data_IF_921475192872
#
_entry.id   IF_921475192872
#
_cell.length_a   1.000
_cell.length_b   1.000
_cell.length_c   1.000
_cell.angle_alpha   90.00
_cell.angle_beta   90.00
_cell.angle_gamma   90.00
#
_symmetry.space_group_name_H-M   'P 1'
#
loop_
_entity.id
_entity.type
_entity.pdbx_description
1 polymer ?
#
# COMPACT_ATOMS: atom_id res chain seq x y z
N UNK A 1 0.83 -11.80 -44.94
CA UNK A 1 0.01 -11.64 -44.27
C UNK A 1 0.33 -12.59 -42.33
N UNK A 2 0.01 -11.83 -41.68
CA UNK A 2 -0.26 -12.03 -40.18
C UNK A 2 -0.59 -13.23 -39.87
N UNK A 3 0.53 -14.52 -39.25
CA UNK A 3 -0.44 -15.09 -38.72
C UNK A 3 -0.96 -14.43 -37.10
N UNK A 4 -2.26 -14.11 -36.89
CA UNK A 4 -2.99 -14.07 -35.79
C UNK A 4 -2.93 -15.34 -34.96
N UNK A 5 -1.40 -15.37 -33.72
CA UNK A 5 -1.58 -16.44 -33.18
C UNK A 5 -2.51 -16.38 -31.90
N UNK A 6 -3.90 -17.06 -32.28
CA UNK A 6 -4.86 -17.25 -31.18
C UNK A 6 -4.23 -18.12 -29.80
N UNK A 7 -3.78 -17.21 -29.02
CA UNK A 7 -3.69 -17.81 -27.74
C UNK A 7 -4.83 -18.71 -27.14
N UNK A 8 -4.70 -19.99 -27.08
CA UNK A 8 -5.36 -20.40 -26.24
C UNK A 8 -6.56 -19.73 -25.24
N UNK A 9 -7.49 -20.21 -25.26
CA UNK A 9 -8.71 -20.25 -24.03
C UNK A 9 -7.47 -20.27 -22.63
N UNK A 10 -7.41 -21.23 -22.42
CA UNK A 10 -6.29 -21.56 -21.40
C UNK A 10 -5.31 -21.18 -20.74
N UNK A 11 -4.45 -20.61 -22.18
CA UNK A 11 -3.38 -19.52 -22.17
C UNK A 11 -4.17 -18.19 -21.50
N UNK A 12 -5.12 -17.38 -22.19
CA UNK A 12 -5.60 -16.38 -21.66
C UNK A 12 -6.09 -16.72 -20.06
N UNK A 13 -6.53 -17.88 -19.87
CA UNK A 13 -6.87 -18.50 -18.49
C UNK A 13 -5.34 -18.23 -17.15
N UNK A 14 -4.62 -18.49 -18.23
CA UNK A 14 -2.66 -18.84 -17.11
C UNK A 14 -2.75 -17.46 -16.87
N UNK A 15 -2.76 -16.48 -17.51
CA UNK A 15 -2.15 -15.26 -18.07
C UNK A 15 -3.00 -14.51 -17.30
N UNK A 16 -4.17 -14.48 -16.96
CA UNK A 16 -5.20 -13.90 -16.22
C UNK A 16 -5.81 -13.99 -14.99
N UNK A 17 -5.35 -15.34 -14.87
CA UNK A 17 -6.00 -15.96 -13.30
C UNK A 17 -6.42 -15.50 -12.73
N UNK A 18 -6.48 -14.30 -11.97
CA UNK A 18 -6.47 -13.59 -11.04
C UNK A 18 -7.80 -12.66 -11.67
N UNK A 19 -7.90 -12.41 -12.68
CA UNK A 19 -9.08 -11.73 -13.11
C UNK A 19 -10.68 -12.79 -13.51
N UNK A 20 -9.81 -13.98 -13.56
CA UNK A 20 -10.98 -14.58 -13.91
C UNK A 20 -11.41 -14.92 -12.42
N UNK A 21 -11.10 -14.96 -11.32
CA UNK A 21 -11.45 -15.29 -9.56
C UNK A 21 -12.22 -14.37 -9.16
N UNK A 22 -11.60 -12.62 -9.83
CA UNK A 22 -12.64 -11.05 -9.60
C UNK A 22 -13.63 -11.64 -10.23
N UNK A 23 -13.53 -12.38 -11.72
CA UNK A 23 -15.03 -11.93 -12.52
C UNK A 23 -16.11 -13.35 -11.95
N UNK A 24 -15.41 -14.29 -11.05
CA UNK A 24 -16.79 -15.27 -10.54
C UNK A 24 -17.21 -14.63 -9.44
N UNK A 25 -16.30 -13.88 -8.36
CA UNK A 25 -16.58 -13.56 -7.14
C UNK A 25 -17.48 -12.39 -7.51
N UNK A 26 -17.12 -11.45 -8.44
CA UNK A 26 -18.04 -10.46 -8.64
C UNK A 26 -19.68 -10.83 -8.89
N UNK A 27 -19.58 -11.68 -9.80
CA UNK A 27 -20.85 -12.70 -10.35
C UNK A 27 -21.57 -13.38 -9.01
N UNK A 28 -21.10 -13.44 -8.11
CA UNK A 28 -21.24 -14.87 -6.54
C UNK A 28 -22.19 -13.36 -6.07
N UNK A 29 -21.33 -12.36 -5.92
CA UNK A 29 -21.81 -10.93 -5.37
C UNK A 29 -23.02 -9.91 -5.23
N UNK A 30 -22.67 -9.80 -6.85
CA UNK A 30 -23.94 -9.25 -7.67
C UNK A 30 -25.00 -10.28 -7.84
N UNK A 31 -25.16 -11.60 -7.70
CA UNK A 31 -26.20 -12.24 -7.70
C UNK A 31 -26.97 -12.39 -6.56
N UNK A 32 -26.25 -12.22 -5.64
CA UNK A 32 -26.78 -12.30 -4.21
C UNK A 32 -27.03 -10.94 -3.47
N UNK A 33 -26.67 -9.84 -4.28
CA UNK A 33 -27.22 -8.37 -3.64
C UNK A 33 -26.70 -7.47 -5.31
N UNK A 34 -27.48 -6.97 -5.66
CA UNK A 34 -27.51 -5.77 -6.75
C UNK A 34 -26.87 -4.93 -6.57
N UNK A 35 -27.47 -4.17 -5.53
CA UNK A 35 -26.96 -2.67 -5.12
C UNK A 35 -25.46 -2.79 -4.32
N UNK A 36 -24.72 -3.93 -4.78
CA UNK A 36 -23.55 -3.70 -5.08
C UNK A 36 -22.59 -3.11 -6.11
N UNK A 37 -23.39 -2.86 -6.87
CA UNK A 37 -22.82 -2.20 -8.09
C UNK A 37 -23.23 -0.26 -7.73
N UNK A 38 -23.96 -0.38 -6.80
CA UNK A 38 -24.50 1.36 -7.08
C UNK A 38 -23.06 2.30 -7.13
N UNK A 39 -23.72 3.41 -7.00
CA UNK A 39 -22.40 4.50 -7.18
C UNK A 39 -22.11 4.50 -5.50
N UNK A 40 -22.65 4.56 -5.10
CA UNK A 40 -22.25 4.80 -3.53
C UNK A 40 -20.70 4.00 -3.09
N UNK A 41 -21.70 2.29 -3.48
CA UNK A 41 -20.54 1.45 -3.16
C UNK A 41 -19.63 1.48 -3.93
N UNK A 42 -19.75 1.99 -5.21
CA UNK A 42 -18.33 2.70 -5.99
C UNK A 42 -17.07 3.87 -5.92
N UNK A 43 -17.82 4.58 -4.99
CA UNK A 43 -17.30 5.73 -4.30
C UNK A 43 -16.56 5.04 -2.74
N UNK A 44 -16.88 4.10 -1.95
CA UNK A 44 -16.57 3.40 -1.13
C UNK A 44 -15.36 2.83 -1.40
N UNK A 45 -15.25 1.98 -2.08
CA UNK A 45 -13.91 1.02 -2.75
C UNK A 45 -13.20 1.76 -3.71
N UNK A 46 -13.29 3.00 -4.10
CA UNK A 46 -12.67 3.95 -4.85
C UNK A 46 -11.93 4.80 -3.50
N UNK A 47 -12.56 4.62 -2.69
CA UNK A 47 -11.84 5.70 -1.68
C UNK A 47 -10.99 4.54 -0.20
N UNK A 48 -11.45 3.49 -0.37
CA UNK A 48 -10.51 2.26 0.21
C UNK A 48 -9.45 2.39 -0.50
N UNK A 49 -9.27 2.07 -1.70
CA UNK A 49 -8.12 1.75 -2.99
C UNK A 49 -7.52 2.81 -2.79
N UNK A 50 -7.87 3.95 -2.56
CA UNK A 50 -7.00 5.39 -2.82
C UNK A 50 -5.94 5.26 -1.67
N UNK A 51 -6.20 4.58 -0.77
CA UNK A 51 -5.32 4.36 0.84
C UNK A 51 -4.78 3.28 0.48
N UNK A 52 -4.79 2.88 0.04
CA UNK A 52 -3.67 1.15 -0.49
C UNK A 52 -2.86 1.25 -1.42
N UNK A 53 -3.09 2.07 -2.72
CA UNK A 53 -2.42 2.37 -3.47
C UNK A 53 -1.43 3.00 -3.33
N UNK A 54 -1.45 3.83 -2.25
CA UNK A 54 -0.40 4.78 -1.98
C UNK A 54 0.72 3.93 -1.22
N UNK A 55 0.52 3.13 -0.36
CA UNK A 55 1.00 2.10 0.40
C UNK A 55 1.77 1.41 -0.42
N UNK A 56 0.54 0.67 -1.48
CA UNK A 56 1.19 -0.23 -2.66
C UNK A 56 2.70 0.66 -3.76
N UNK A 57 2.04 1.48 -3.89
CA UNK A 57 3.49 2.92 -4.91
C UNK A 57 4.53 2.39 -4.08
N UNK A 58 4.59 2.38 -2.81
CA UNK A 58 6.29 2.55 -1.90
C UNK A 58 6.32 0.86 -1.85
N UNK A 59 5.76 -0.46 -1.82
CA UNK A 59 6.07 -1.55 -1.86
C UNK A 59 6.67 -1.90 -3.15
N UNK A 60 5.92 -1.48 -3.90
CA UNK A 60 6.41 -1.63 -5.94
C UNK A 60 7.36 -1.37 -6.17
N UNK A 61 8.01 -0.32 -5.62
CA UNK A 61 9.81 0.34 -5.78
C UNK A 61 10.32 -0.62 -5.31
N UNK A 62 10.18 -1.09 -4.55
CA UNK A 62 11.47 -2.59 -3.24
C UNK A 62 11.11 -3.69 -4.31
N UNK A 63 9.82 -4.15 -4.66
CA UNK A 63 9.77 -5.61 -5.20
C UNK A 63 10.81 -5.33 -6.70
N UNK A 64 10.22 -4.25 -7.22
CA UNK A 64 11.05 -3.95 -8.84
C UNK A 64 12.76 -4.10 -8.63
N UNK A 65 12.89 -3.75 -7.22
CA UNK A 65 14.67 -4.10 -7.13
C UNK A 65 15.07 -5.32 -6.12
N UNK A 66 13.83 -6.29 -6.46
CA UNK A 66 14.25 -7.84 -6.27
C UNK A 66 14.44 -7.46 -4.05
N UNK A 67 13.86 -6.57 -3.71
CA UNK A 67 13.70 -6.56 -2.39
C UNK A 67 12.06 -6.54 -1.47
N UNK A 68 12.20 -6.88 -0.27
CA UNK A 68 10.65 -6.31 -0.10
C UNK A 68 10.65 -5.23 0.87
N UNK A 69 9.28 -5.06 1.54
CA UNK A 69 9.68 -4.54 3.44
C UNK A 69 7.96 -5.02 3.81
N UNK A 70 8.03 -5.80 4.77
CA UNK A 70 7.04 -6.86 6.24
C UNK A 70 6.51 -5.65 7.07
N UNK A 71 8.13 -4.64 7.19
CA UNK A 71 7.26 -3.35 7.91
C UNK A 71 6.34 -2.18 7.77
N UNK A 72 5.93 -2.44 6.30
CA UNK A 72 4.98 -1.65 5.73
C UNK A 72 3.66 -0.76 6.58
N UNK A 73 2.80 -2.26 6.81
CA UNK A 73 1.94 -2.29 7.88
C UNK A 73 1.86 -1.52 8.69
N UNK A 74 3.33 -1.45 10.28
CA UNK A 74 3.33 -1.87 11.07
C UNK A 74 3.96 -0.14 10.79
N UNK A 75 4.26 0.86 10.12
CA UNK A 75 5.20 1.94 9.43
C UNK A 75 3.26 2.69 9.56
N UNK A 76 2.78 2.02 8.69
CA UNK A 76 1.01 2.82 8.72
C UNK A 76 0.50 2.80 9.40
N UNK A 77 0.51 2.03 10.88
CA UNK A 77 -0.19 2.08 11.98
C UNK A 77 0.97 3.32 13.00
N UNK A 78 2.10 3.30 12.84
CA UNK A 78 2.46 3.93 13.39
C UNK A 78 2.23 5.54 12.96
N UNK A 79 2.32 5.84 12.26
CA UNK A 79 1.91 6.77 11.46
C UNK A 79 0.69 7.42 11.72
N UNK A 80 -0.21 6.22 11.76
CA UNK A 80 -1.64 6.60 12.34
C UNK A 80 -2.03 7.01 13.41
N UNK A 81 -1.05 6.34 14.90
CA UNK A 81 -1.42 6.94 15.83
C UNK A 81 -0.72 8.10 15.84
N UNK A 82 0.25 8.51 15.46
CA UNK A 82 1.14 10.02 15.41
C UNK A 82 0.33 10.61 14.99
N UNK A 83 -0.41 10.72 13.78
CA UNK A 83 -1.33 11.61 12.99
C UNK A 83 -2.60 11.72 13.92
N UNK A 84 -2.97 11.04 14.15
CA UNK A 84 -4.41 10.68 15.27
C UNK A 84 -4.30 11.49 16.38
N UNK A 85 -3.00 11.37 17.02
CA UNK A 85 -2.73 11.95 17.85
C UNK A 85 -2.58 13.76 17.93
N UNK A 86 -1.69 13.73 17.08
CA UNK A 86 -1.26 15.43 16.53
C UNK A 86 -2.45 16.27 16.48
N UNK A 87 -3.39 15.39 15.00
CA UNK A 87 -4.66 16.36 14.88
C UNK A 87 -5.96 15.77 15.39
N UNK A 88 -5.93 15.22 17.11
CA UNK A 88 -7.03 15.23 18.21
C UNK A 88 -7.91 17.05 17.94
N UNK A 89 -9.37 17.06 18.39
CA UNK A 89 -9.73 18.53 18.43
C UNK A 89 -9.24 18.63 19.67
N UNK A 90 -9.51 20.54 19.73
CA UNK A 90 -9.20 20.78 20.78
C UNK A 90 -10.44 20.58 21.83
N UNK A 91 -11.33 20.42 21.62
CA UNK A 91 -12.70 20.14 22.32
C UNK A 91 -12.90 18.66 22.67
N UNK A 92 -12.17 17.84 22.40
CA UNK A 92 -12.23 16.66 22.11
C UNK A 92 -11.90 15.71 23.85
N UNK A 93 -12.49 15.76 24.55
CA UNK A 93 -12.36 15.09 26.00
C UNK A 93 -11.47 13.96 26.35
N UNK A 94 -11.23 13.15 25.46
CA UNK A 94 -10.10 12.26 25.27
C UNK A 94 -9.06 12.40 24.30
N UNK A 95 -8.60 13.60 24.63
CA UNK A 95 -7.35 13.97 24.21
C UNK A 95 -6.17 13.61 24.43
N UNK A 96 -5.23 13.24 24.02
CA UNK A 96 -4.25 12.70 24.76
C UNK A 96 -3.38 13.93 25.26
N UNK A 97 -3.01 14.68 24.60
CA UNK A 97 -2.47 16.05 24.77
C UNK A 97 -3.15 17.06 25.11
N UNK A 98 -3.85 17.18 26.46
CA UNK A 98 -5.37 18.36 26.58
C UNK A 98 -4.39 19.52 26.20
N UNK A 99 -3.25 20.17 27.00
CA UNK A 99 -2.80 21.31 26.57
C UNK A 99 -2.50 21.48 25.25
N UNK A 100 -2.19 20.99 24.46
CA UNK A 100 -1.67 20.64 23.07
C UNK A 100 -2.44 21.49 22.23
N UNK A 101 -1.90 22.73 21.42
CA UNK A 101 -2.79 23.38 20.28
C UNK A 101 -2.73 22.45 18.91
N UNK A 102 -4.02 22.54 18.37
CA UNK A 102 -4.08 21.51 16.95
C UNK A 102 -3.33 22.27 15.95
N UNK A 103 -2.48 21.24 15.90
CA UNK A 103 -1.03 21.34 14.84
C UNK A 103 -1.68 21.76 13.15
N UNK A 104 -1.09 22.80 12.04
CA UNK A 104 -1.60 23.15 10.98
C UNK A 104 -1.34 20.94 10.21
N UNK A 105 -2.00 20.92 9.52
CA UNK A 105 -2.04 19.28 8.59
C UNK A 105 -0.98 19.35 8.02
N UNK A 106 -0.49 20.21 7.29
CA UNK A 106 0.75 20.18 6.81
C UNK A 106 1.83 19.83 7.72
N UNK A 107 1.75 20.15 8.60
CA UNK A 107 3.33 20.39 10.07
C UNK A 107 3.31 18.34 10.07
N UNK A 108 1.95 18.38 10.22
CA UNK A 108 1.44 17.02 10.87
C UNK A 108 2.51 16.01 9.62
N UNK A 109 1.87 16.22 8.53
CA UNK A 109 2.11 15.03 7.07
C UNK A 109 3.73 15.34 7.29
N UNK A 110 4.62 16.01 7.29
CA UNK A 110 6.16 16.70 7.25
C UNK A 110 6.86 15.68 8.61
N UNK A 111 5.89 15.78 9.85
CA UNK A 111 6.20 14.59 10.81
C UNK A 111 6.11 13.33 10.72
N UNK A 112 5.38 12.42 10.17
CA UNK A 112 5.11 11.51 9.66
C UNK A 112 5.98 10.84 8.96
N UNK A 113 5.83 12.11 7.60
CA UNK A 113 6.55 11.40 6.52
C UNK A 113 8.50 11.49 6.64
N UNK A 114 8.99 12.05 7.73
CA UNK A 114 9.92 12.03 8.15
C UNK A 114 10.08 11.23 9.07
N UNK A 115 9.15 10.41 10.29
CA UNK A 115 9.20 9.81 10.95
C UNK A 115 9.32 8.11 9.85
N UNK A 116 8.97 7.99 9.23
CA UNK A 116 8.17 6.93 7.70
C UNK A 116 9.98 6.93 7.12
N UNK A 117 10.67 8.09 6.84
CA UNK A 117 11.59 8.00 5.54
C UNK A 117 12.42 8.03 6.46
N UNK A 118 12.93 7.51 8.11
CA UNK A 118 13.90 7.44 9.06
C UNK A 118 13.89 6.08 8.86
N UNK A 119 12.57 5.40 9.14
CA UNK A 119 12.54 3.86 9.50
C UNK A 119 13.00 3.36 8.22
N UNK A 120 12.71 3.55 6.84
CA UNK A 120 13.11 3.47 5.64
C UNK A 120 14.68 3.49 5.58
N UNK A 121 15.19 4.56 5.41
CA UNK A 121 16.33 4.34 5.47
C UNK A 121 17.14 3.70 6.38
N UNK A 122 16.74 3.28 7.53
CA UNK A 122 17.30 2.54 8.81
C UNK A 122 17.24 0.94 7.82
N UNK A 123 16.13 0.54 7.21
CA UNK A 123 16.26 -0.43 6.65
C UNK A 123 16.69 -0.66 5.32
N UNK A 124 17.07 0.50 4.43
CA UNK A 124 18.05 0.72 3.36
C UNK A 124 19.40 0.78 4.00
N UNK A 125 19.81 1.33 5.08
CA UNK A 125 21.35 1.18 5.49
C UNK A 125 21.73 -0.42 5.54
N UNK A 126 20.54 -1.21 6.67
CA UNK A 126 21.06 -2.14 7.07
C UNK A 126 21.32 -3.33 5.52
N UNK A 127 20.22 -2.90 4.75
CA UNK A 127 20.63 -3.73 3.37
C UNK A 127 21.44 -3.29 2.49
N UNK A 128 21.66 -1.72 2.24
CA UNK A 128 22.51 -1.83 1.22
C UNK A 128 23.73 -1.39 1.63
N UNK A 129 24.38 -1.61 3.13
CA UNK A 129 25.61 -1.60 3.50
C UNK A 129 25.83 -2.62 3.93
N UNK A 130 25.21 -3.38 4.85
CA UNK A 130 25.48 -4.33 6.32
C UNK A 130 24.47 -6.09 5.56
N UNK A 131 24.21 -5.64 3.63
CA UNK A 131 23.86 -6.52 2.76
C UNK A 131 23.19 -7.94 3.37
N UNK A 132 22.35 -7.53 4.81
CA UNK A 132 21.53 -8.47 5.21
C UNK A 132 20.51 -8.40 4.40
N UNK A 133 19.71 -9.50 4.37
CA UNK A 133 18.61 -9.98 3.29
C UNK A 133 17.42 -9.36 3.97
N UNK A 134 17.15 -8.03 2.79
CA UNK A 134 15.81 -7.58 3.08
C UNK A 134 14.74 -7.86 3.95
N UNK A 135 13.99 -9.32 3.56
CA UNK A 135 12.65 -9.85 4.50
C UNK A 135 13.35 -9.93 5.71
N UNK A 136 14.67 -10.20 6.40
CA UNK A 136 15.19 -10.42 7.86
C UNK A 136 15.38 -9.15 8.53
N UNK A 137 15.44 -8.28 7.71
CA UNK A 137 15.87 -7.12 8.02
C UNK A 137 14.25 -6.25 7.95
N UNK A 138 13.39 -6.19 7.66
CA UNK A 138 12.42 -5.60 7.55
C UNK A 138 10.99 -6.23 8.80
N UNK A 139 11.40 -7.81 8.47
CA UNK A 139 10.68 -8.40 9.48
C UNK A 139 10.85 -8.17 10.89
N UNK A 140 12.57 -7.51 11.21
CA UNK A 140 13.11 -7.17 12.47
C UNK A 140 12.61 -5.92 12.90
N UNK A 141 12.43 -5.07 11.45
CA UNK A 141 11.99 -3.33 11.73
C UNK A 141 10.30 -3.82 12.41
N UNK A 142 9.42 -4.58 11.15
CA UNK A 142 8.53 -4.74 11.67
C UNK A 142 7.99 -5.17 13.57
N UNK A 143 8.72 -6.00 13.94
CA UNK A 143 8.77 -6.47 15.42
C UNK A 143 8.78 -5.13 16.32
N UNK A 144 10.27 -4.03 15.53
CA UNK A 144 10.53 -3.30 16.71
C UNK A 144 9.64 -1.92 16.51
N UNK A 145 8.77 -1.84 15.15
CA UNK A 145 7.64 -0.68 15.04
C UNK A 145 6.63 -1.05 15.97
N UNK A 146 6.43 -2.04 15.81
CA UNK A 146 4.74 -3.00 16.32
C UNK A 146 5.15 -2.44 18.41
N UNK A 147 6.14 -3.18 18.26
CA UNK A 147 6.67 -2.72 20.02
C UNK A 147 6.96 -1.18 20.16
N UNK A 148 7.32 0.10 19.39
CA UNK A 148 7.46 1.03 19.92
C UNK A 148 5.73 1.65 19.98
N UNK A 149 5.52 1.37 18.89
CA UNK A 149 3.59 1.81 18.45
C UNK A 149 2.71 1.20 19.74
N UNK A 150 3.21 -0.22 20.43
CA UNK A 150 2.70 -0.26 21.59
C UNK A 150 2.55 -0.17 22.58
N UNK A 151 3.68 0.67 22.80
CA UNK A 151 4.58 0.94 24.22
C UNK A 151 3.59 2.31 24.27
N UNK A 152 3.42 3.10 22.77
CA UNK A 152 2.90 4.56 22.92
C UNK A 152 1.36 4.51 23.12
N UNK A 153 0.75 3.68 22.48
CA UNK A 153 -0.32 3.27 22.84
C UNK A 153 -0.74 2.88 23.90
N UNK A 154 -0.36 2.27 24.96
CA UNK A 154 -0.69 1.64 26.22
C UNK A 154 0.02 2.83 27.14
N UNK A 155 0.92 3.75 26.89
CA UNK A 155 0.74 4.83 27.65
C UNK A 155 -0.52 5.78 27.24
N UNK A 156 -0.44 6.34 26.20
CA UNK A 156 -2.38 7.05 26.54
C UNK A 156 -3.35 6.34 26.19
N UNK A 157 -3.43 4.81 27.30
CA UNK A 157 -4.38 4.60 27.92
C UNK A 157 -5.11 3.65 27.04
N UNK A 158 -4.08 2.98 26.18
CA UNK A 158 -5.00 1.98 25.36
C UNK A 158 -6.42 2.09 24.51
N UNK A 159 -6.88 3.22 24.25
CA UNK A 159 -8.22 3.66 23.53
C UNK A 159 -7.77 4.26 22.32
N UNK A 160 -8.86 3.53 21.20
CA UNK A 160 -8.79 4.27 20.30
C UNK A 160 -8.07 5.86 19.95
N UNK A 161 -7.62 6.12 19.54
CA UNK A 161 -7.27 7.32 19.77
C UNK A 161 -8.00 8.39 18.35
N UNK A 162 -9.01 8.98 18.67
CA UNK A 162 -10.23 9.37 18.01
C UNK A 162 -10.44 11.32 18.16
N UNK A 163 -11.75 11.78 17.18
CA UNK A 163 -12.37 13.17 17.78
C UNK A 163 -11.15 14.18 17.54
N UNK A 164 -10.79 13.82 15.87
CA UNK A 164 -10.47 14.76 14.91
C UNK A 164 -10.75 16.29 15.24
N UNK A 165 -9.69 16.98 14.74
CA UNK A 165 -10.26 18.38 14.29
C UNK A 165 -10.97 18.58 12.90
N UNK A 166 -12.00 19.31 12.79
CA UNK A 166 -12.92 19.42 11.78
C UNK A 166 -11.96 19.62 10.41
N UNK A 167 -11.28 20.42 10.34
CA UNK A 167 -10.40 20.31 9.52
C UNK A 167 -9.52 19.00 8.60
N UNK A 168 -8.98 18.36 9.99
CA UNK A 168 -8.71 17.26 9.29
C UNK A 168 -9.65 16.01 8.91
N UNK A 169 -10.82 16.33 9.81
CA UNK A 169 -11.79 15.38 9.21
C UNK A 169 -12.31 15.53 7.68
N UNK A 170 -12.70 16.98 7.42
CA UNK A 170 -12.77 17.31 5.90
C UNK A 170 -11.52 17.23 5.01
N UNK A 171 -10.42 17.04 5.56
CA UNK A 171 -8.98 16.84 4.95
C UNK A 171 -9.58 15.43 4.13
N UNK A 172 -9.41 14.04 4.82
CA UNK A 172 -9.94 13.16 5.15
C UNK A 172 -10.91 12.07 4.17
N UNK A 173 -12.01 13.11 5.12
CA UNK A 173 -13.46 12.06 4.41
C UNK A 173 -14.46 13.31 3.59
N UNK A 174 -13.84 14.27 3.35
CA UNK A 174 -14.65 15.23 2.18
C UNK A 174 -14.36 14.64 0.87
N UNK A 175 -15.47 14.86 0.66
CA UNK A 175 -15.86 14.62 -1.06
C UNK A 175 -16.24 15.39 -1.98
N UNK A 176 -15.98 15.50 -3.55
CA UNK A 176 -17.06 15.79 -4.32
C UNK A 176 -18.13 15.36 -4.39
N UNK A 177 -19.77 15.67 -4.68
CA UNK A 177 -20.57 14.94 -5.27
C UNK A 177 -20.70 15.18 -6.37
N UNK A 178 -21.40 14.74 -7.51
CA UNK A 178 -21.43 14.03 -8.76
C UNK A 178 -22.74 13.48 -9.02
N UNK A 179 -23.79 14.10 -8.44
CA UNK A 179 -25.55 13.40 -8.21
C UNK A 179 -25.50 12.60 -6.74
N UNK A 180 -25.50 10.87 -7.25
CA UNK A 180 -25.21 9.91 -6.54
C UNK A 180 -23.86 9.69 -6.20
N UNK A 181 -22.89 9.62 -6.66
CA UNK A 181 -21.34 8.94 -7.16
C UNK A 181 -20.63 10.54 -5.98
N UNK A 182 -20.23 9.67 -5.05
CA UNK A 182 -19.07 10.52 -3.94
C UNK A 182 -17.92 10.69 -4.46
N UNK A 183 -16.93 11.38 -5.10
CA UNK A 183 -15.38 11.17 -5.13
C UNK A 183 -14.85 11.63 -4.10
N UNK A 184 -13.89 10.91 -3.21
CA UNK A 184 -13.61 11.40 -1.92
C UNK A 184 -12.09 11.75 -2.06
N UNK A 185 -12.05 13.31 -1.53
CA UNK A 185 -10.64 13.91 -1.81
C UNK A 185 -9.34 13.05 -1.54
N UNK A 186 -9.32 11.93 -0.80
CA UNK A 186 -8.14 10.83 -0.92
C UNK A 186 -7.68 10.02 -2.22
N UNK A 187 -8.97 10.11 -2.63
CA UNK A 187 -8.97 9.84 -4.78
C UNK A 187 -7.58 10.78 -5.03
N UNK A 188 -7.89 11.91 -5.02
CA UNK A 188 -7.06 13.23 -5.64
C UNK A 188 -5.77 12.74 -5.20
N UNK A 189 -5.40 12.78 -3.73
CA UNK A 189 -4.30 12.49 -3.31
C UNK A 189 -3.20 11.12 -3.71
N UNK A 190 -4.04 9.86 -4.29
CA UNK A 190 -4.00 9.09 -4.63
C UNK A 190 -3.38 8.88 -6.03
N UNK A 191 -4.08 9.78 -6.56
CA UNK A 191 -3.88 10.35 -8.52
C UNK A 191 -2.63 11.33 -8.39
N UNK A 192 -2.40 11.68 -7.67
CA UNK A 192 -1.38 12.75 -7.33
C UNK A 192 0.20 12.31 -6.83
N UNK A 193 0.15 10.75 -5.86
CA UNK A 193 0.97 9.38 -5.66
C UNK A 193 1.12 8.93 -7.36
N UNK A 194 0.09 8.59 -7.79
CA UNK A 194 0.42 7.88 -8.65
C UNK A 194 0.85 8.65 -9.79
N UNK A 195 0.77 9.99 -10.36
CA UNK A 195 1.25 10.62 -11.21
C UNK A 195 2.93 11.17 -10.62
N UNK A 196 3.60 11.53 -9.70
CA UNK A 196 4.42 11.06 -8.74
C UNK A 196 5.24 10.22 -9.21
N UNK A 197 5.08 8.91 -8.78
CA UNK A 197 5.48 7.79 -8.78
C UNK A 197 5.53 7.23 -10.32
N UNK A 198 4.52 7.68 -10.90
CA UNK A 198 4.82 7.92 -12.52
C UNK A 198 6.16 8.41 -13.14
N UNK A 199 6.11 9.86 -13.08
CA UNK A 199 7.12 10.74 -13.66
C UNK A 199 8.26 9.77 -13.15
N UNK A 200 8.60 9.89 -11.60
CA UNK A 200 9.44 9.03 -11.00
C UNK A 200 10.85 7.59 -12.17
N UNK A 201 8.93 6.39 -12.38
CA UNK A 201 10.07 5.90 -13.13
C UNK A 201 10.10 5.93 -14.65
N UNK A 202 9.10 6.78 -14.86
CA UNK A 202 9.41 6.99 -16.14
C UNK A 202 10.54 8.08 -17.14
N UNK A 203 10.60 9.37 -15.98
CA UNK A 203 11.17 10.27 -16.37
C UNK A 203 12.40 10.73 -15.88
N UNK A 204 12.63 10.05 -15.09
CA UNK A 204 14.09 10.22 -14.11
C UNK A 204 15.04 9.32 -13.95
N UNK A 205 16.22 9.70 -13.80
CA UNK A 205 17.56 8.69 -13.65
C UNK A 205 17.41 7.68 -12.65
N UNK A 206 16.71 8.38 -11.48
CA UNK A 206 16.75 7.33 -10.26
C UNK A 206 15.51 6.04 -10.71
N UNK A 207 14.20 6.53 -11.36
CA UNK A 207 13.76 5.33 -11.99
C UNK A 207 14.58 4.56 -12.90
N UNK A 208 15.69 4.69 -13.47
CA UNK A 208 15.48 3.59 -14.59
C UNK A 208 16.77 3.03 -13.75
N UNK A 209 17.21 3.60 -12.75
CA UNK A 209 18.38 2.93 -12.01
C UNK A 209 17.57 1.84 -11.20
N UNK A 210 16.43 2.23 -11.16
CA UNK A 210 15.70 1.33 -9.70
C UNK A 210 15.44 -0.01 -10.98
N UNK A 211 15.11 -0.07 -12.17
CA UNK A 211 14.63 -0.82 -12.97
C UNK A 211 16.41 -1.83 -13.21
N UNK A 212 16.98 -1.16 -13.92
CA UNK A 212 18.63 -1.80 -14.62
C UNK A 212 18.92 -2.73 -12.81
N UNK A 213 19.06 -1.98 -12.08
CA UNK A 213 19.07 -2.69 -10.52
C UNK A 213 18.24 -4.13 -9.98
N UNK A 214 16.88 -3.86 -10.22
CA UNK A 214 16.14 -4.99 -10.17
C UNK A 214 16.42 -6.16 -11.47
N UNK A 215 16.56 -5.33 -12.68
CA UNK A 215 17.06 -6.98 -13.57
C UNK A 215 18.58 -7.18 -13.28
N UNK A 216 19.53 -6.82 -12.71
CA UNK A 216 21.11 -7.40 -12.47
C UNK A 216 21.43 -6.35 -11.84
N UNK A 217 21.32 -6.59 -10.97
CA UNK A 217 22.26 -5.54 -9.79
C UNK A 217 23.98 -5.22 -9.77
N UNK A 218 24.48 -6.52 -10.31
CA UNK A 218 26.08 -6.70 -10.76
C UNK A 218 26.72 -6.20 -11.97
N UNK A 219 25.78 -6.32 -12.83
CA UNK A 219 25.33 -5.17 -14.31
C UNK A 219 25.16 -3.45 -14.11
N UNK A 220 24.36 -3.31 -12.88
CA UNK A 220 23.79 -1.79 -13.05
C UNK A 220 25.51 -1.27 -12.04
N UNK A 221 26.04 -1.89 -11.23
CA UNK A 221 27.13 -1.34 -10.92
C UNK A 221 28.13 -1.32 -11.52
N UNK A 222 28.36 -2.04 -12.37
CA UNK A 222 29.26 -2.14 -13.36
C UNK A 222 29.20 -0.93 -14.77
N UNK A 223 27.87 -0.73 -14.79
CA UNK A 223 27.58 1.01 -15.60
C UNK A 223 27.47 2.08 -14.58
N UNK A 224 28.08 1.97 -13.59
CA UNK A 224 28.31 3.22 -13.27
C UNK A 224 26.73 3.47 -12.11
N UNK A 225 25.94 2.55 -12.20
CA UNK A 225 25.13 2.60 -10.57
C UNK A 225 25.30 2.90 -9.34
N UNK A 226 25.01 3.71 -8.68
CA UNK A 226 25.26 3.62 -7.33
C UNK A 226 23.90 2.57 -6.61
N UNK A 227 24.55 1.21 -6.64
CA UNK A 227 23.27 0.57 -6.39
C UNK A 227 22.95 0.76 -4.57
N UNK A 228 23.66 1.00 -3.39
CA UNK A 228 23.44 1.24 -2.34
C UNK A 228 22.66 2.77 -2.02
N UNK A 229 23.11 4.00 -3.14
CA UNK A 229 22.23 4.87 -2.68
C UNK A 229 20.75 5.09 -3.01
N UNK A 230 20.98 3.75 -4.55
CA UNK A 230 19.66 3.98 -5.05
C UNK A 230 18.45 3.14 -4.16
N UNK A 231 18.85 2.12 -3.25
CA UNK A 231 18.18 0.97 -2.46
C UNK A 231 17.73 2.17 -1.30
N UNK A 232 18.72 2.65 -0.64
CA UNK A 232 18.94 4.04 0.33
C UNK A 232 17.23 4.43 0.06
N UNK A 233 17.62 5.66 -1.18
CA UNK A 233 16.05 6.39 -1.82
C UNK A 233 15.13 5.89 -1.56
N UNK A 234 14.67 4.11 -1.91
CA UNK A 234 13.79 3.21 -2.27
C UNK A 234 13.08 3.58 -1.35
N UNK A 235 14.13 2.87 -0.17
CA UNK A 235 13.58 2.33 1.36
C UNK A 235 13.07 3.55 1.76
N UNK A 236 14.05 4.72 1.73
CA UNK A 236 13.40 6.24 2.73
C UNK A 236 12.05 6.04 1.89
N UNK A 237 11.63 6.71 0.23
CA UNK A 237 10.78 6.79 -0.17
C UNK A 237 9.33 6.19 -0.05
N UNK A 238 9.86 4.26 0.34
CA UNK A 238 8.63 3.53 0.63
C UNK A 238 8.18 4.28 1.80
N UNK A 239 8.89 4.33 3.43
CA UNK A 239 8.44 4.80 4.21
C UNK A 239 7.72 6.09 4.46
N UNK A 240 7.90 7.06 3.26
CA UNK A 240 7.22 8.05 3.55
C UNK A 240 5.88 7.46 2.95
N UNK A 241 5.74 6.64 1.79
CA UNK A 241 4.06 6.71 1.61
C UNK A 241 3.47 5.54 2.50
N UNK A 242 4.04 5.03 2.82
CA UNK A 242 3.32 4.28 4.43
C UNK A 242 2.85 5.02 4.99
N UNK A 243 3.84 6.11 5.96
CA UNK A 243 3.09 7.41 6.90
C UNK A 243 2.36 7.91 6.66
N UNK A 244 2.22 8.68 5.21
CA UNK A 244 1.26 9.33 4.52
C UNK A 244 0.02 8.66 4.69
N UNK A 245 0.25 7.37 4.11
CA UNK A 245 -0.82 5.92 3.99
C UNK A 245 -1.61 5.66 5.14
N UNK A 246 -0.79 5.79 6.18
CA UNK A 246 -1.39 5.85 7.32
C UNK A 246 -2.06 7.00 8.28
N UNK A 247 -1.39 8.25 8.00
CA UNK A 247 -2.41 9.13 8.40
C UNK A 247 -3.64 9.27 7.74
N UNK A 248 -3.98 9.32 6.31
CA UNK A 248 -5.19 8.97 5.86
C UNK A 248 -5.94 7.89 5.99
N UNK A 249 -5.24 6.51 6.08
CA UNK A 249 -6.06 5.60 6.37
C UNK A 249 -6.86 5.91 7.97
N UNK A 250 -6.19 6.55 8.90
CA UNK A 250 -6.26 6.87 10.25
C UNK A 250 -7.78 7.99 10.10
N UNK A 251 -7.70 8.96 9.35
CA UNK A 251 -8.21 10.06 8.92
C UNK A 251 -9.74 9.49 8.06
N UNK A 252 -9.56 8.43 7.70
CA UNK A 252 -10.57 7.75 6.74
C UNK A 252 -11.58 6.91 7.66
N UNK A 253 -10.87 6.39 8.56
CA UNK A 253 -11.51 5.55 9.70
C UNK A 253 -12.09 6.40 10.63
N UNK A 254 -11.78 7.55 11.06
CA UNK A 254 -11.96 8.28 12.08
C UNK A 254 -11.36 7.86 13.28
N UNK A 255 -10.48 6.86 13.66
CA UNK A 255 -9.76 6.80 14.42
C UNK A 255 -8.34 5.96 13.70
N UNK A 256 -7.71 5.84 14.97
CA UNK A 256 -6.40 4.87 14.94
C UNK A 256 -6.00 4.10 16.43
N UNK A 257 -5.86 2.85 16.16
CA UNK A 257 -5.62 1.71 16.83
C UNK A 257 -4.08 0.91 16.83
N UNK A 258 -3.34 0.49 17.97
CA UNK A 258 -2.38 -0.03 17.84
C UNK A 258 -2.47 -1.17 16.89
N UNK A 259 -3.36 -1.87 16.57
CA UNK A 259 -3.90 -3.15 15.42
C UNK A 259 -4.24 -2.19 13.64
N UNK A 260 -4.17 -0.89 13.65
CA UNK A 260 -4.42 0.00 12.22
C UNK A 260 -2.89 -0.43 11.45
N UNK A 261 -3.43 -0.76 10.41
CA UNK A 261 -2.02 -1.25 9.48
C UNK A 261 -1.67 -2.85 9.21
N UNK A 262 -2.43 -3.49 10.36
CA UNK A 262 -1.99 -5.16 10.34
C UNK A 262 -2.75 -5.96 9.46
N UNK A 263 -1.45 -6.28 8.94
CA UNK A 263 -0.87 -7.40 7.17
C UNK A 263 -1.58 -6.20 5.81
N UNK A 264 -1.27 -4.88 6.16
CA UNK A 264 -1.66 -4.06 4.71
C UNK A 264 -0.22 -4.61 3.88
N UNK A 265 1.13 -4.71 4.34
CA UNK A 265 2.04 -5.28 3.40
C UNK A 265 1.74 -6.49 2.75
N UNK A 266 1.25 -7.36 3.17
CA UNK A 266 0.90 -8.42 2.37
C UNK A 266 -0.20 -8.30 1.44
N UNK A 267 -0.86 -7.33 1.76
CA UNK A 267 -2.20 -6.88 0.73
C UNK A 267 -1.59 -6.37 -0.45
N UNK A 268 -0.53 -5.49 -0.29
CA UNK A 268 0.13 -4.09 -1.14
C UNK A 268 1.04 -5.08 -1.39
N UNK A 269 1.59 -6.00 -1.27
CA UNK A 269 2.70 -6.59 -1.81
C UNK A 269 2.08 -7.66 -3.01
N UNK A 270 0.94 -8.29 -2.38
CA UNK A 270 0.02 -9.30 -3.62
C UNK A 270 -0.93 -8.53 -4.34
N UNK A 271 -1.12 -7.45 -4.39
CA UNK A 271 -1.53 -6.22 -5.02
C UNK A 271 -0.80 -5.99 -6.59
N UNK A 272 0.94 -5.72 -5.94
CA UNK A 272 1.87 -5.44 -7.07
C UNK A 272 2.04 -6.75 -7.94
N UNK A 273 1.93 -7.65 -6.90
CA UNK A 273 2.13 -9.17 -8.01
C UNK A 273 0.84 -9.53 -9.19
N UNK A 274 0.21 -9.21 -8.77
CA UNK A 274 -1.36 -8.81 -9.24
C UNK A 274 -1.06 -8.28 -10.17
N UNK A 275 -0.74 -7.33 -10.00
CA UNK A 275 -0.75 -5.91 -11.00
C UNK A 275 0.71 -6.52 -11.77
N UNK A 276 1.26 -7.23 -11.79
CA UNK A 276 2.03 -7.94 -12.72
C UNK A 276 4.30 -6.97 -12.54
N UNK A 277 4.30 -6.08 -11.07
CA UNK A 277 5.47 -6.43 -10.77
C UNK A 277 6.02 -7.24 -10.68
N UNK A 278 6.93 -7.79 -10.89
CA UNK A 278 7.81 -9.34 -10.47
C UNK A 278 8.51 -9.46 -9.57
N UNK A 279 9.19 -10.02 -9.12
CA UNK A 279 9.65 -10.52 -7.57
C UNK A 279 10.76 -10.91 -7.96
N UNK A 280 10.86 -11.44 -9.45
CA UNK A 280 12.38 -11.48 -9.93
C UNK A 280 13.29 -9.85 -10.68
N UNK A 281 12.00 -9.40 -9.86
CA UNK A 281 12.84 -8.07 -10.40
C UNK A 281 13.16 -7.06 -11.71
N UNK A 282 13.21 -6.08 -11.73
CA UNK A 282 13.36 -5.22 -13.35
C UNK A 282 12.41 -5.53 -14.28
N UNK A 283 10.79 -5.38 -13.44
CA UNK A 283 9.44 -5.68 -14.10
C UNK A 283 8.21 -5.31 -13.35
N UNK A 284 7.86 -3.69 -13.87
CA UNK A 284 6.65 -3.49 -13.38
C UNK A 284 6.43 -2.06 -13.46
N UNK A 285 4.78 -2.01 -13.71
CA UNK A 285 3.99 -0.54 -14.04
C UNK A 285 3.03 -0.42 -12.94
N UNK A 286 2.74 1.42 -12.79
CA UNK A 286 2.61 1.84 -12.01
C UNK A 286 0.83 1.65 -12.38
N UNK A 287 0.59 1.69 -13.50
CA UNK A 287 -0.70 1.34 -13.91
C UNK A 287 -0.88 0.00 -13.63
N UNK A 288 -0.29 -0.63 -13.20
CA UNK A 288 -0.32 -2.35 -12.78
C UNK A 288 -0.72 -2.56 -11.28
N UNK A 289 0.18 -1.76 -10.53
CA UNK A 289 -0.04 -1.91 -9.00
C UNK A 289 -1.39 -1.34 -8.98
N UNK A 290 -1.61 -0.36 -9.87
CA UNK A 290 -3.14 0.54 -9.41
C UNK A 290 -4.52 -0.28 -9.47
N UNK A 291 -4.34 -1.52 -10.57
CA UNK A 291 -5.38 -2.37 -11.64
C UNK A 291 -5.52 -3.27 -10.61
N UNK A 292 -3.84 -3.78 -9.65
CA UNK A 292 -3.94 -4.97 -8.30
C UNK A 292 -4.88 -4.30 -7.40
N UNK A 293 -4.24 -3.08 -6.72
CA UNK A 293 -5.19 -2.54 -5.63
C UNK A 293 -6.25 -2.34 -5.63
N UNK A 294 -6.82 -2.01 -6.91
CA UNK A 294 -8.63 -1.83 -7.26
C UNK A 294 -8.76 -3.58 -6.95
N UNK A 295 -8.77 -4.23 -7.45
CA UNK A 295 -8.95 -5.68 -7.61
C UNK A 295 -8.78 -6.35 -6.20
N UNK A 296 -8.09 -6.05 -5.27
CA UNK A 296 -7.62 -6.41 -3.84
C UNK A 296 -9.00 -6.22 -3.78
N UNK A 297 -8.98 -5.18 -3.23
CA UNK A 297 -10.13 -3.95 -2.76
C UNK A 297 -11.35 -4.20 -2.93
N UNK A 298 -11.85 -4.99 -4.10
CA UNK A 298 -13.11 -5.11 -4.79
C UNK A 298 -13.27 -6.66 -4.43
N UNK A 299 -12.20 -7.00 -4.23
CA UNK A 299 -12.84 -8.55 -3.35
C UNK A 299 -12.80 -8.37 -1.86
N UNK A 300 -12.29 -7.94 -1.42
CA UNK A 300 -12.72 -7.52 0.20
C UNK A 300 -13.75 -6.77 0.22
N UNK A 301 -13.34 -5.74 -0.11
CA UNK A 301 -15.23 -5.01 -0.12
C UNK A 301 -16.57 -5.89 -0.36
N UNK A 302 -16.01 -6.63 -1.71
CA UNK A 302 -17.19 -7.24 -1.72
C UNK A 302 -17.68 -8.84 -0.72
N UNK A 303 -16.20 -9.26 -0.52
CA UNK A 303 -16.87 -10.29 0.47
C UNK A 303 -17.41 -9.94 1.53
N UNK A 304 -16.81 -8.86 2.34
CA UNK A 304 -17.67 -7.88 3.65
C UNK A 304 -18.74 -7.71 3.14
N UNK A 305 -18.99 -6.90 1.82
CA UNK A 305 -20.99 -6.42 1.72
C UNK A 305 -21.48 -7.74 2.14
N UNK A 306 -20.99 -9.11 1.57
CA UNK A 306 -22.25 -10.27 1.44
C UNK A 306 -22.09 -10.80 2.74
N UNK A 307 -21.32 -9.79 4.03
CA UNK A 307 -21.28 -10.35 5.31
C UNK A 307 -20.15 -11.62 5.40
N UNK A 308 -19.69 -11.77 4.68
CA UNK A 308 -18.75 -13.23 4.83
C UNK A 308 -17.46 -12.55 5.86
N UNK A 309 -17.34 -13.54 6.96
CA UNK A 309 -16.75 -13.19 7.70
C UNK A 309 -15.30 -13.01 7.73
N UNK A 310 -14.46 -12.31 8.63
CA UNK A 310 -13.42 -11.76 8.17
C UNK A 310 -12.37 -12.72 8.02
N UNK A 311 -12.26 -13.59 8.96
CA UNK A 311 -11.59 -14.73 9.14
C UNK A 311 -11.59 -15.69 7.91
N UNK A 312 -12.64 -16.07 7.23
CA UNK A 312 -12.76 -16.86 5.41
C UNK A 312 -11.69 -15.85 4.89
N UNK A 313 -12.05 -14.48 4.71
CA UNK A 313 -11.40 -13.58 3.99
C UNK A 313 -9.68 -13.44 4.13
N UNK A 314 -9.29 -13.50 5.43
CA UNK A 314 -7.75 -14.19 5.54
C UNK A 314 -7.55 -15.44 4.78
N UNK A 315 -8.50 -16.58 4.58
CA UNK A 315 -7.87 -17.99 4.19
C UNK A 315 -7.80 -17.38 2.69
N UNK A 316 -8.97 -16.62 2.34
CA UNK A 316 -9.06 -16.76 0.87
C UNK A 316 -7.95 -15.53 0.26
N UNK A 317 -7.71 -14.30 1.16
CA UNK A 317 -6.79 -13.41 0.18
C UNK A 317 -5.00 -14.55 0.80
N UNK A 318 -4.80 -15.39 1.72
CA UNK A 318 -3.53 -16.43 1.72
C UNK A 318 -3.47 -16.95 0.40
N UNK A 319 -4.70 -18.18 0.17
CA UNK A 319 -4.86 -18.14 -0.94
C UNK A 319 -4.25 -17.41 -2.74
N UNK A 320 -4.96 -16.61 -2.71
CA UNK A 320 -4.98 -15.62 -4.00
C UNK A 320 -3.11 -14.78 -4.04
N UNK A 321 -2.46 -14.86 -3.06
CA UNK A 321 -1.54 -14.23 -2.66
C UNK A 321 -0.59 -15.52 -3.39
N UNK A 322 -0.73 -17.04 -2.43
CA UNK A 322 -0.17 -17.76 -3.23
C UNK A 322 0.13 -18.34 -4.55
N UNK A 323 -1.44 -17.88 -4.84
CA UNK A 323 -1.56 -17.97 -5.97
C UNK A 323 -1.09 -17.30 -7.69
N UNK A 324 -1.16 -15.98 -7.16
CA UNK A 324 -0.32 -15.29 -7.58
C UNK A 324 0.87 -14.96 -7.63
N UNK A 325 1.99 -14.98 -7.27
CA UNK A 325 3.37 -15.81 -6.63
C UNK A 325 3.70 -16.53 -7.25
N UNK A 326 2.74 -17.92 -7.20
CA UNK A 326 3.48 -19.40 -8.13
C UNK A 326 3.12 -18.61 -9.41
N UNK A 327 1.97 -18.31 -9.96
CA UNK A 327 1.91 -17.85 -11.23
C UNK A 327 3.12 -17.26 -11.97
N UNK A 328 3.72 -16.05 -11.21
CA UNK A 328 4.95 -14.92 -11.41
C UNK A 328 5.92 -15.85 -11.51
N UNK A 329 6.67 -16.24 -10.32
CA UNK A 329 7.27 -17.35 -10.50
C UNK A 329 7.58 -18.47 -11.36
N UNK A 330 6.58 -18.79 -11.84
CA UNK A 330 6.80 -20.15 -12.96
C UNK A 330 7.07 -19.64 -14.51
N UNK A 331 5.95 -18.39 -14.17
CA UNK A 331 6.32 -17.27 -15.83
C UNK A 331 7.82 -16.96 -16.16
N UNK A 332 8.67 -16.59 -14.79
CA UNK A 332 10.21 -16.47 -15.14
C UNK A 332 11.38 -17.64 -15.41
N UNK A 333 10.51 -18.62 -14.48
CA UNK A 333 11.65 -20.13 -14.52
C UNK A 333 11.40 -20.50 -15.68
N UNK A 334 10.53 -20.34 -16.66
CA UNK A 334 11.04 -20.90 -17.81
C UNK A 334 11.91 -20.34 -18.85
N UNK A 335 12.26 -19.25 -18.63
CA UNK A 335 12.94 -18.19 -18.99
C UNK A 335 14.57 -18.05 -18.82
N UNK A 336 14.99 -19.29 -17.96
CA UNK A 336 16.35 -19.63 -17.29
C UNK A 336 16.28 -21.12 -18.70
#
# INVERSE_FOLDING_TARGET
MSALNKKSFLTYLKEGGIYVVLLVLLAIIIFQDPTFLSLLNLSNILTQSSVRIIIALGVAGLIVTQGTDLSAGRQVGLAAVVAATLLQSMDNVNKVFPEMATMPIFVVIAIVCVIGAIIGLINGIIIAYLNVTPFITTLGTMIIVYGINSLYYDFVGASPISGFDSGFSTFTQGFIALGSFRLSYITFYALIAVAFVWVLWNKTRFGKNIFAIGGNPEAAKVSGVNVALNLLMIYALSGVFYAFGGMLEAGRIGSATNNLGFMYELDAIAACVVGGVSFSGGVGTVFGVVTGVIIFTVINYGLTYIGVNPYWQYIIKGGIIIFAVALDSLKYARKK
#
